data_IF_231820631266
#
_entry.id   IF_231820631266
#
_cell.length_a   1.000
_cell.length_b   1.000
_cell.length_c   1.000
_cell.angle_alpha   90.00
_cell.angle_beta   90.00
_cell.angle_gamma   90.00
#
_symmetry.space_group_name_H-M   'P 1'
#
loop_
_entity.id
_entity.type
_entity.pdbx_description
1 polymer ?
#
# COMPACT_ATOMS: atom_id res chain seq x y z
N UNK A 1 -2.41 -25.21 14.88
CA UNK A 1 -2.20 -24.10 13.69
C UNK A 1 -1.80 -25.27 12.67
N UNK A 2 -2.45 -25.39 11.50
CA UNK A 2 -2.55 -25.94 10.34
C UNK A 2 -1.95 -26.00 9.16
N UNK A 3 -1.33 -24.38 8.93
CA UNK A 3 -0.75 -24.13 8.02
C UNK A 3 0.72 -23.64 8.01
N UNK A 4 1.61 -24.12 7.19
CA UNK A 4 2.71 -23.98 7.66
C UNK A 4 2.97 -22.02 7.33
N UNK A 5 4.32 -21.59 7.84
CA UNK A 5 4.19 -20.19 7.96
C UNK A 5 5.87 -19.88 6.85
N UNK A 6 5.56 -19.74 6.09
CA UNK A 6 6.81 -18.94 5.06
C UNK A 6 7.71 -17.70 5.37
N UNK A 7 8.45 -17.13 4.60
CA UNK A 7 9.37 -15.99 4.75
C UNK A 7 7.89 -15.29 4.40
N UNK A 8 7.38 -14.95 3.78
CA UNK A 8 6.22 -13.97 3.12
C UNK A 8 5.36 -13.47 4.18
N UNK A 9 5.02 -14.96 5.14
CA UNK A 9 4.31 -14.89 6.77
C UNK A 9 4.90 -13.61 7.16
N UNK A 10 6.62 -14.34 7.61
CA UNK A 10 7.47 -13.07 8.35
C UNK A 10 7.24 -11.87 7.83
N UNK A 11 7.72 -11.59 6.70
CA UNK A 11 7.62 -10.11 6.10
C UNK A 11 6.61 -9.42 6.05
N UNK A 12 4.80 -10.14 5.86
CA UNK A 12 3.98 -9.33 6.18
C UNK A 12 3.15 -9.10 7.87
N UNK A 13 3.61 -10.40 8.43
CA UNK A 13 3.71 -9.88 10.21
C UNK A 13 4.51 -8.99 10.79
N UNK A 14 5.80 -8.69 9.87
CA UNK A 14 6.77 -7.72 10.62
C UNK A 14 6.07 -6.30 9.81
N UNK A 15 5.86 -5.96 8.54
CA UNK A 15 4.98 -4.97 8.29
C UNK A 15 3.92 -4.54 9.28
N UNK A 16 3.05 -5.50 9.66
CA UNK A 16 1.69 -5.48 10.56
C UNK A 16 0.96 -6.47 10.25
N UNK A 17 1.66 -7.01 11.85
CA UNK A 17 1.18 -7.76 12.78
C UNK A 17 -0.43 -7.89 12.58
N UNK A 18 -0.77 -6.82 13.33
CA UNK A 18 -2.34 -6.69 13.33
C UNK A 18 -2.70 -7.44 12.26
N UNK A 19 -2.46 -7.13 10.74
CA UNK A 19 -2.78 -7.17 9.73
C UNK A 19 -3.14 -8.51 9.39
N UNK A 20 -2.21 -9.12 9.81
CA UNK A 20 -1.42 -10.34 9.24
C UNK A 20 -2.32 -11.64 10.67
N UNK A 21 -2.67 -10.70 11.54
CA UNK A 21 -3.41 -11.69 12.66
C UNK A 21 -4.82 -11.76 11.94
N UNK A 22 -5.38 -10.39 11.89
CA UNK A 22 -7.15 -10.39 10.95
C UNK A 22 -6.90 -11.11 10.05
N UNK A 23 -6.20 -10.86 8.90
CA UNK A 23 -6.35 -12.15 7.61
C UNK A 23 -5.66 -13.23 7.64
N UNK A 24 -5.81 -14.01 8.77
CA UNK A 24 -4.97 -15.23 8.92
C UNK A 24 -5.93 -16.16 8.79
N UNK A 25 -6.13 -16.64 7.48
CA UNK A 25 -7.20 -17.83 6.86
C UNK A 25 -8.04 -17.76 5.81
N UNK A 26 -7.21 -16.51 5.12
CA UNK A 26 -7.92 -15.97 4.42
C UNK A 26 -7.03 -15.80 2.94
N UNK A 27 -5.69 -16.18 3.36
CA UNK A 27 -5.19 -16.81 2.15
C UNK A 27 -4.82 -18.48 1.55
N UNK A 28 -5.62 -17.76 0.52
CA UNK A 28 -5.62 -19.28 -0.01
C UNK A 28 -4.43 -19.83 -0.70
N UNK A 29 -3.61 -20.75 -0.18
CA UNK A 29 -2.27 -21.41 -0.76
C UNK A 29 -2.63 -22.66 -1.78
N UNK A 30 -1.69 -22.82 -2.75
CA UNK A 30 -2.22 -23.72 -3.55
C UNK A 30 -1.41 -24.96 -2.91
N UNK A 31 -1.19 -26.49 -3.30
CA UNK A 31 -1.12 -27.47 -3.11
C UNK A 31 0.16 -28.16 -2.10
N UNK A 32 0.70 -28.44 -1.21
CA UNK A 32 1.75 -28.79 -0.25
C UNK A 32 2.90 -28.94 -0.79
N UNK A 33 4.12 -28.47 -0.64
CA UNK A 33 5.14 -27.88 -1.51
C UNK A 33 5.98 -29.24 -1.36
N UNK A 34 6.66 -30.02 -2.56
CA UNK A 34 7.69 -31.01 -2.64
C UNK A 34 8.84 -31.11 -1.73
N UNK A 35 8.96 -31.38 -1.09
CA UNK A 35 10.32 -31.57 -0.01
C UNK A 35 11.50 -31.94 -1.04
N UNK A 36 12.37 -30.70 -0.68
CA UNK A 36 13.43 -31.44 -1.66
C UNK A 36 15.06 -31.93 -1.09
N UNK A 37 14.33 -32.64 0.10
CA UNK A 37 15.23 -33.20 1.13
C UNK A 37 16.14 -34.01 0.25
N UNK A 38 15.98 -35.14 -0.49
CA UNK A 38 16.35 -35.91 -1.27
C UNK A 38 17.26 -35.58 -2.42
N UNK A 39 17.36 -34.59 -3.19
CA UNK A 39 17.78 -34.19 -4.19
C UNK A 39 19.51 -33.50 -3.52
N UNK A 40 18.76 -32.73 -2.15
CA UNK A 40 20.11 -32.29 -1.30
C UNK A 40 21.13 -32.81 -1.06
N UNK A 41 20.20 -34.11 -0.19
CA UNK A 41 20.87 -35.57 0.41
C UNK A 41 22.13 -36.39 -0.60
N UNK A 42 21.65 -35.93 -2.03
CA UNK A 42 22.35 -36.75 -3.35
C UNK A 42 23.26 -35.81 -3.52
N UNK A 43 23.57 -34.46 -3.10
CA UNK A 43 24.58 -33.46 -3.53
C UNK A 43 24.03 -32.44 -4.91
N UNK A 44 22.97 -32.57 -4.74
CA UNK A 44 22.42 -31.60 -6.43
C UNK A 44 22.03 -30.03 -6.02
N UNK A 45 22.74 -29.70 -6.90
CA UNK A 45 22.26 -28.30 -6.42
C UNK A 45 20.54 -28.10 -7.26
N UNK A 46 19.48 -27.39 -6.31
CA UNK A 46 18.38 -27.47 -6.11
C UNK A 46 18.16 -26.06 -6.51
N UNK A 47 16.95 -25.63 -7.85
CA UNK A 47 16.49 -24.92 -7.91
C UNK A 47 14.97 -24.69 -7.06
N UNK A 48 14.91 -23.23 -6.31
CA UNK A 48 13.37 -23.17 -5.41
C UNK A 48 13.85 -24.66 -4.69
N UNK A 49 14.60 -24.46 -3.63
CA UNK A 49 14.61 -25.68 -2.91
C UNK A 49 14.11 -25.50 -1.76
N UNK A 50 13.22 -26.63 -1.36
CA UNK A 50 12.12 -26.44 -0.23
C UNK A 50 12.10 -27.27 1.07
N UNK A 51 12.60 -26.53 1.80
CA UNK A 51 12.75 -27.75 3.52
C UNK A 51 11.81 -27.02 4.40
N UNK A 52 10.99 -27.80 5.08
CA UNK A 52 10.10 -27.69 6.41
C UNK A 52 10.77 -28.28 7.30
N UNK A 53 10.41 -27.54 8.61
CA UNK A 53 10.95 -27.76 10.09
C UNK A 53 9.55 -27.40 11.35
N UNK A 54 9.77 -27.64 12.17
CA UNK A 54 8.93 -28.06 13.42
C UNK A 54 9.51 -26.53 14.29
N UNK A 55 9.35 -25.72 14.69
CA UNK A 55 9.91 -24.86 15.46
C UNK A 55 8.61 -24.10 16.66
N UNK A 56 8.85 -24.46 17.81
CA UNK A 56 7.71 -23.68 18.51
C UNK A 56 6.45 -24.46 17.96
N UNK A 57 6.34 -25.82 17.72
CA UNK A 57 4.54 -26.47 17.40
C UNK A 57 4.22 -25.72 16.14
N UNK A 58 4.98 -24.75 15.46
CA UNK A 58 4.72 -24.03 14.04
C UNK A 58 5.55 -24.86 12.92
N UNK A 59 5.03 -25.79 11.59
CA UNK A 59 5.84 -25.58 10.93
C UNK A 59 6.04 -24.27 9.34
N UNK A 60 7.59 -24.39 9.30
CA UNK A 60 7.84 -23.52 8.80
C UNK A 60 8.34 -23.85 7.29
N UNK A 61 8.56 -23.13 6.38
CA UNK A 61 8.60 -23.63 4.94
C UNK A 61 10.19 -22.49 4.26
N UNK A 62 11.24 -23.01 4.37
CA UNK A 62 12.21 -22.18 3.77
C UNK A 62 12.10 -22.84 2.30
N UNK A 63 12.09 -21.73 1.57
CA UNK A 63 12.02 -21.79 0.12
C UNK A 63 13.07 -20.98 -0.81
N UNK A 64 14.53 -20.92 -0.14
CA UNK A 64 15.50 -19.97 -1.24
C UNK A 64 15.37 -20.50 -2.95
N UNK A 65 15.97 -19.09 -3.64
CA UNK A 65 15.66 -19.31 -4.94
C UNK A 65 16.58 -20.19 -5.54
N UNK A 66 18.44 -20.73 -5.08
CA UNK A 66 18.83 -21.75 -5.18
C UNK A 66 19.85 -22.26 -4.19
N UNK A 67 19.93 -23.13 -3.83
CA UNK A 67 20.82 -23.72 -3.32
C UNK A 67 22.13 -24.59 -3.72
N UNK A 68 23.17 -24.60 -3.21
CA UNK A 68 24.48 -24.93 -4.19
C UNK A 68 25.27 -26.11 -2.88
N UNK A 69 26.05 -26.83 -3.50
CA UNK A 69 26.63 -27.96 -2.44
C UNK A 69 28.00 -26.60 -2.85
N UNK A 70 28.89 -26.44 -1.67
CA UNK A 70 30.08 -25.89 -1.42
C UNK A 70 30.52 -27.00 -0.73
N UNK A 71 32.39 -26.59 -0.64
CA UNK A 71 33.41 -27.42 0.15
C UNK A 71 32.96 -27.56 1.69
N UNK A 72 32.23 -26.46 2.07
CA UNK A 72 32.04 -26.02 3.21
C UNK A 72 30.51 -26.28 4.10
N UNK A 73 29.91 -26.52 3.15
CA UNK A 73 28.29 -26.92 3.58
C UNK A 73 27.64 -26.42 1.90
N UNK A 74 26.12 -25.68 2.00
CA UNK A 74 25.17 -25.69 1.38
C UNK A 74 25.74 -23.28 1.30
N UNK A 75 25.66 -22.90 0.18
CA UNK A 75 25.23 -21.87 -0.05
C UNK A 75 24.41 -21.50 -0.54
N UNK A 76 23.06 -20.68 -0.12
CA UNK A 76 21.76 -20.56 -0.43
C UNK A 76 21.89 -19.32 -1.36
N UNK A 77 21.12 -18.79 -2.25
CA UNK A 77 20.81 -17.93 -2.89
C UNK A 77 19.95 -17.21 -3.06
N UNK A 78 19.29 -16.02 -2.97
CA UNK A 78 18.04 -15.39 -2.81
C UNK A 78 18.13 -14.06 -3.86
N UNK A 79 17.39 -14.01 -4.67
CA UNK A 79 17.31 -13.33 -6.08
C UNK A 79 15.95 -11.88 -5.74
N UNK A 80 16.75 -11.09 -5.67
CA UNK A 80 15.91 -9.50 -5.93
C UNK A 80 16.30 -8.45 -6.90
N UNK A 81 14.94 -7.75 -6.88
CA UNK A 81 15.28 -6.68 -7.76
C UNK A 81 15.55 -5.31 -7.62
N UNK A 82 16.06 -5.28 -6.57
CA UNK A 82 15.43 -4.31 -5.47
C UNK A 82 17.40 -3.22 -5.72
N UNK A 83 17.26 -1.88 -6.43
CA UNK A 83 18.66 -1.45 -6.40
C UNK A 83 19.95 -1.28 -5.42
N UNK A 84 19.66 -1.30 -4.49
CA UNK A 84 20.47 -1.32 -3.73
C UNK A 84 19.86 -2.87 -2.13
N UNK A 85 20.88 -2.89 -1.96
CA UNK A 85 20.32 -3.88 -0.55
C UNK A 85 19.49 -3.37 0.57
N UNK A 86 18.85 -3.87 1.14
CA UNK A 86 18.21 -3.91 2.56
C UNK A 86 18.41 -4.79 3.33
N UNK A 87 18.60 -3.89 4.96
CA UNK A 87 18.77 -5.10 5.89
C UNK A 87 17.51 -5.85 6.06
N UNK A 88 16.60 -5.60 6.10
CA UNK A 88 15.69 -6.54 5.87
C UNK A 88 15.65 -8.18 5.37
N UNK A 89 16.99 -8.25 4.19
CA UNK A 89 17.41 -9.28 3.67
C UNK A 89 18.45 -10.31 4.30
N UNK A 90 19.23 -9.73 5.31
CA UNK A 90 19.64 -10.22 6.92
C UNK A 90 18.51 -11.22 7.05
N UNK A 91 17.58 -10.78 7.76
CA UNK A 91 16.41 -11.58 8.21
C UNK A 91 16.41 -13.14 7.24
N UNK A 92 15.72 -12.65 6.30
CA UNK A 92 15.41 -13.33 5.35
C UNK A 92 16.51 -14.62 4.76
N UNK A 93 17.91 -14.28 4.86
CA UNK A 93 19.03 -15.08 5.05
C UNK A 93 19.39 -15.86 6.23
N UNK A 94 18.56 -15.29 7.01
CA UNK A 94 18.68 -15.92 8.65
C UNK A 94 17.67 -16.93 8.43
N UNK A 95 16.63 -16.88 8.05
CA UNK A 95 15.03 -17.51 8.28
C UNK A 95 15.50 -18.63 7.10
N UNK A 96 15.92 -18.98 5.88
CA UNK A 96 16.13 -19.61 5.02
C UNK A 96 17.70 -21.08 5.73
N UNK A 97 18.52 -19.84 6.01
CA UNK A 97 19.70 -20.75 6.09
C UNK A 97 19.75 -21.23 7.97
N UNK A 98 18.81 -21.16 8.35
CA UNK A 98 18.45 -21.71 10.04
C UNK A 98 17.33 -22.95 9.56
N UNK A 99 16.51 -22.99 8.80
CA UNK A 99 15.71 -23.98 8.74
C UNK A 99 16.68 -25.50 7.69
N UNK A 100 17.49 -24.32 7.13
CA UNK A 100 18.06 -25.48 5.91
C UNK A 100 19.59 -26.48 7.06
N UNK A 101 19.85 -25.63 7.82
CA UNK A 101 20.57 -26.10 9.33
C UNK A 101 20.10 -27.07 10.14
N UNK A 102 18.98 -26.77 10.45
CA UNK A 102 17.97 -27.52 11.02
C UNK A 102 17.55 -28.89 10.70
N UNK A 103 17.35 -28.91 9.31
CA UNK A 103 16.98 -30.45 8.66
C UNK A 103 18.67 -30.85 8.14
N UNK A 104 19.80 -30.62 8.78
CA UNK A 104 21.11 -31.31 8.38
C UNK A 104 21.63 -30.96 7.58
N UNK A 105 21.29 -29.99 6.90
CA UNK A 105 21.89 -29.35 5.48
C UNK A 105 22.92 -28.11 6.35
N UNK A 106 24.16 -27.88 6.24
CA UNK A 106 24.34 -27.02 7.04
C UNK A 106 24.93 -25.82 6.10
N UNK A 107 24.40 -24.14 6.50
CA UNK A 107 24.89 -23.17 5.45
C UNK A 107 25.89 -22.48 6.24
N UNK A 108 26.89 -22.53 4.70
CA UNK A 108 27.97 -21.70 5.32
C UNK A 108 27.46 -20.18 4.96
N UNK A 109 26.87 -20.03 4.13
CA UNK A 109 26.47 -18.52 3.38
C UNK A 109 25.78 -17.91 2.83
N UNK A 110 25.01 -16.79 2.69
CA UNK A 110 23.49 -16.88 1.67
C UNK A 110 24.17 -15.46 0.96
N UNK A 111 23.82 -15.59 -0.14
CA UNK A 111 24.27 -14.99 -1.16
C UNK A 111 22.95 -13.92 -1.22
N UNK A 112 22.81 -12.57 -1.72
CA UNK A 112 21.49 -12.02 -1.69
C UNK A 112 22.08 -11.16 -3.29
N UNK A 113 21.48 -11.81 -4.79
CA UNK A 113 21.73 -11.17 -5.77
C UNK A 113 20.74 -10.42 -6.11
N UNK A 114 21.02 -9.03 -7.36
CA UNK A 114 19.93 -8.57 -7.93
C UNK A 114 21.38 -8.22 -9.11
N UNK A 115 19.80 -7.46 -10.20
CA UNK A 115 20.93 -7.03 -11.10
C UNK A 115 21.93 -5.91 -11.25
N UNK A 116 21.53 -5.51 -9.99
CA UNK A 116 22.61 -4.29 -9.13
C UNK A 116 23.46 -4.10 -8.38
N UNK A 117 23.92 -5.68 -7.26
CA UNK A 117 24.43 -6.05 -6.55
C UNK A 117 24.71 -7.22 -5.82
N UNK A 118 25.67 -7.74 -5.62
CA UNK A 118 25.53 -9.09 -4.91
C UNK A 118 26.29 -8.99 -3.56
N UNK A 119 25.61 -9.46 -2.21
CA UNK A 119 26.25 -9.82 -1.28
C UNK A 119 26.13 -10.96 -0.62
N UNK A 120 27.16 -11.06 -0.11
CA UNK A 120 26.97 -12.30 0.75
C UNK A 120 26.70 -11.97 2.37
N UNK A 121 26.27 -12.61 3.07
CA UNK A 121 25.95 -12.53 4.47
C UNK A 121 26.40 -14.02 5.20
N UNK A 122 26.70 -13.17 6.25
CA UNK A 122 26.67 -14.34 7.78
C UNK A 122 25.60 -14.35 7.92
N UNK A 123 24.01 -15.03 7.99
CA UNK A 123 22.91 -15.47 8.45
C UNK A 123 22.97 -15.35 9.53
N UNK A 124 24.23 -16.21 10.14
CA UNK A 124 24.21 -15.76 11.95
C UNK A 124 23.69 -14.87 12.56
N UNK A 125 24.48 -13.54 12.35
CA UNK A 125 24.46 -12.77 12.82
C UNK A 125 22.58 -11.92 12.54
N UNK A 126 21.94 -12.66 11.94
CA UNK A 126 20.39 -11.85 12.04
C UNK A 126 19.40 -13.01 13.21
N UNK A 127 20.31 -14.60 13.24
CA UNK A 127 19.50 -15.61 14.22
C UNK A 127 19.26 -14.78 15.28
N UNK A 128 19.29 -14.33 15.81
CA UNK A 128 18.92 -13.49 17.09
C UNK A 128 17.51 -12.84 17.15
N UNK A 129 17.61 -11.65 16.08
CA UNK A 129 16.92 -11.11 15.36
C UNK A 129 15.14 -12.25 15.01
N UNK A 130 15.83 -13.20 14.32
CA UNK A 130 15.16 -14.20 13.56
C UNK A 130 14.56 -14.98 15.05
N UNK A 131 14.96 -15.60 15.63
CA UNK A 131 14.36 -16.23 16.99
C UNK A 131 13.69 -15.84 17.74
N UNK A 132 13.69 -13.86 17.50
CA UNK A 132 12.67 -13.35 18.50
C UNK A 132 11.23 -13.19 17.20
N UNK A 133 11.07 -13.14 16.12
CA UNK A 133 9.93 -13.17 15.23
C UNK A 133 9.44 -14.55 15.37
N UNK A 134 9.98 -15.37 15.23
CA UNK A 134 9.94 -16.76 15.20
C UNK A 134 8.57 -17.30 16.58
N UNK A 135 9.11 -16.82 17.81
CA UNK A 135 8.66 -16.51 18.57
C UNK A 135 7.27 -15.61 18.63
N UNK A 136 7.44 -14.56 18.24
CA UNK A 136 6.67 -13.73 17.91
C UNK A 136 4.99 -14.17 17.72
N UNK A 137 5.71 -14.67 16.07
CA UNK A 137 3.95 -14.98 14.92
C UNK A 137 3.75 -16.48 15.87
N UNK A 138 4.19 -17.34 16.82
CA UNK A 138 3.89 -18.43 17.11
C UNK A 138 3.28 -18.28 18.18
N UNK A 139 3.13 -17.33 19.24
CA UNK A 139 2.83 -16.99 20.00
C UNK A 139 1.30 -16.89 19.83
N UNK A 140 0.53 -17.48 20.04
CA UNK A 140 -1.26 -16.94 20.05
C UNK A 140 -1.66 -15.87 20.87
N UNK A 141 -2.25 -14.96 20.47
CA UNK A 141 -2.84 -14.08 21.18
C UNK A 141 -4.26 -14.24 21.14
N UNK A 142 -5.18 -13.93 21.72
CA UNK A 142 -6.37 -13.41 21.45
C UNK A 142 -6.86 -12.20 21.11
N UNK A 143 -6.02 -11.66 21.96
CA UNK A 143 -6.65 -9.85 21.24
C UNK A 143 -5.74 -9.53 20.02
N UNK A 144 -6.14 -8.70 19.17
CA UNK A 144 -5.17 -8.33 18.27
C UNK A 144 -4.25 -7.23 18.47
N UNK A 145 -3.21 -7.49 18.01
CA UNK A 145 -1.77 -6.19 17.99
C UNK A 145 -2.44 -4.95 17.57
N UNK A 146 -1.42 -3.57 18.93
CA UNK A 146 -2.46 -2.64 18.65
C UNK A 146 -1.83 -2.25 17.15
N UNK A 147 -3.15 -1.61 16.32
CA UNK A 147 -2.86 -0.76 15.04
C UNK A 147 -1.68 0.64 15.26
N UNK A 148 -0.77 -0.24 14.62
CA UNK A 148 0.31 1.03 13.69
C UNK A 148 0.15 1.77 12.17
N UNK A 149 -0.10 2.77 12.05
CA UNK A 149 -0.01 3.45 10.87
C UNK A 149 1.18 2.47 10.31
N UNK A 150 0.61 1.95 8.76
CA UNK A 150 2.16 1.97 8.03
C UNK A 150 1.95 1.98 6.65
N UNK A 151 2.98 2.18 5.74
CA UNK A 151 2.76 2.20 4.30
C UNK A 151 1.26 0.89 3.52
N UNK A 152 1.05 -0.09 4.39
CA UNK A 152 0.06 -1.08 3.94
C UNK A 152 -1.10 -0.93 3.82
N UNK A 153 -1.70 0.46 4.70
CA UNK A 153 -2.71 0.91 5.23
C UNK A 153 -3.65 1.85 4.07
N UNK A 154 -2.71 1.99 2.99
CA UNK A 154 -3.30 2.67 1.94
C UNK A 154 -4.13 2.14 1.42
N UNK A 155 -3.99 0.18 1.17
CA UNK A 155 -5.03 -0.77 0.49
C UNK A 155 -5.72 -1.92 1.46
N UNK A 156 -5.16 -1.53 2.83
CA UNK A 156 -5.78 -2.65 3.62
C UNK A 156 -7.32 -2.23 3.99
N UNK A 157 -8.11 -3.50 4.09
CA UNK A 157 -9.42 -3.63 4.80
C UNK A 157 -9.99 -3.09 5.90
N UNK A 158 -8.77 -3.74 6.75
CA UNK A 158 -9.26 -2.98 8.37
C UNK A 158 -8.60 -1.33 8.93
N UNK A 159 -8.78 -0.54 7.62
CA UNK A 159 -8.24 0.71 8.18
C UNK A 159 -8.94 1.66 9.18
N UNK A 160 -10.47 1.49 8.45
CA UNK A 160 -11.28 1.92 9.52
C UNK A 160 -11.78 1.36 10.79
N UNK A 161 -11.38 0.16 11.10
CA UNK A 161 -11.83 -1.13 12.59
C UNK A 161 -9.86 0.14 13.63
N UNK A 162 -9.17 0.20 12.70
CA UNK A 162 -8.09 0.42 13.07
C UNK A 162 -7.69 1.86 13.99
N UNK A 163 -8.33 2.96 12.72
CA UNK A 163 -8.73 4.41 13.21
C UNK A 163 -9.40 4.16 14.72
N UNK A 164 -10.55 3.30 14.35
CA UNK A 164 -11.36 3.55 15.76
C UNK A 164 -10.81 3.13 16.95
N UNK A 165 -10.08 1.90 16.80
CA UNK A 165 -8.83 1.34 17.34
C UNK A 165 -8.30 2.24 17.96
N UNK A 166 -7.91 3.21 17.45
CA UNK A 166 -6.42 4.27 18.10
C UNK A 166 -7.66 5.11 18.61
N UNK A 167 -8.64 5.73 18.12
CA UNK A 167 -9.34 6.53 18.63
C UNK A 167 -9.97 6.38 20.17
N UNK A 168 -10.09 5.56 20.38
CA UNK A 168 -10.90 4.85 21.35
C UNK A 168 -9.87 4.75 22.51
N UNK A 169 -8.87 4.26 21.83
CA UNK A 169 -7.49 4.49 22.94
C UNK A 169 -6.79 5.89 23.08
N UNK A 170 -7.45 6.95 22.78
CA UNK A 170 -7.12 8.25 22.69
C UNK A 170 -5.56 8.56 21.75
N UNK A 171 -5.06 7.55 21.41
CA UNK A 171 -3.86 7.55 21.20
C UNK A 171 -3.43 8.69 19.66
N UNK A 172 -2.48 9.12 19.97
CA UNK A 172 -1.40 10.39 18.76
C UNK A 172 -1.58 9.55 17.59
N UNK A 173 -1.02 8.34 17.69
CA UNK A 173 -1.48 7.83 16.14
C UNK A 173 -2.44 7.68 15.36
N UNK A 174 -3.35 8.10 15.92
CA UNK A 174 -4.48 8.50 15.13
C UNK A 174 -4.77 9.56 14.32
N UNK A 175 -3.71 10.26 14.68
CA UNK A 175 -3.82 11.76 13.58
C UNK A 175 -3.15 11.47 12.13
N UNK A 176 -3.92 11.49 11.53
CA UNK A 176 -3.09 11.76 10.12
C UNK A 176 -2.09 12.77 9.94
N UNK A 177 -0.91 11.77 9.46
CA UNK A 177 0.32 12.59 8.95
C UNK A 177 1.15 12.64 9.98
N UNK A 178 0.42 12.77 10.96
CA UNK A 178 1.70 12.67 12.34
C UNK A 178 2.73 11.70 11.98
N UNK A 179 4.03 12.40 11.81
CA UNK A 179 5.30 11.77 11.94
C UNK A 179 5.80 11.38 13.56
N UNK A 180 6.83 10.32 13.20
CA UNK A 180 7.38 9.98 14.66
C UNK A 180 8.43 11.24 15.66
N UNK A 181 8.78 11.84 14.55
CA UNK A 181 9.89 13.20 15.50
C UNK A 181 8.75 14.19 16.12
N UNK A 182 7.41 14.42 15.80
CA UNK A 182 6.50 15.21 16.12
C UNK A 182 5.49 14.57 17.31
N UNK A 183 5.32 13.45 17.13
CA UNK A 183 4.85 12.68 18.16
C UNK A 183 5.68 12.72 19.34
N UNK A 184 7.36 12.16 19.32
CA UNK A 184 8.33 12.56 20.52
C UNK A 184 7.87 13.71 20.86
N UNK A 185 8.09 14.82 20.18
CA UNK A 185 7.94 16.03 20.62
C UNK A 185 6.96 16.35 21.49
N UNK A 186 5.87 15.93 20.72
CA UNK A 186 4.65 16.07 22.25
C UNK A 186 4.36 15.74 23.35
N UNK A 187 5.17 13.77 23.34
CA UNK A 187 5.35 13.21 24.38
C UNK A 187 6.37 14.02 25.34
N UNK A 188 7.52 14.88 25.01
CA UNK A 188 8.42 15.44 25.74
C UNK A 188 7.90 16.50 26.24
N UNK A 189 6.74 16.96 25.74
CA UNK A 189 5.86 18.24 26.68
C UNK A 189 5.44 17.87 26.88
N UNK A 190 4.95 16.59 28.09
CA UNK A 190 3.72 16.06 28.52
C UNK A 190 2.56 15.27 27.87
N UNK A 191 2.70 15.89 26.68
CA UNK A 191 0.89 15.56 25.58
C UNK A 191 1.06 13.92 25.18
N UNK A 192 0.31 13.17 25.85
CA UNK A 192 0.22 12.17 25.79
C UNK A 192 -0.59 10.98 24.85
N UNK A 193 -1.70 11.78 24.98
CA UNK A 193 -3.02 11.46 23.91
C UNK A 193 -4.12 12.48 23.46
N UNK A 194 -4.91 12.44 22.70
CA UNK A 194 -5.56 13.45 22.15
C UNK A 194 -6.18 13.93 22.80
N UNK A 195 -6.30 14.22 24.34
CA UNK A 195 -7.00 14.89 25.24
C UNK A 195 -6.57 16.08 25.84
N UNK A 196 -5.03 15.82 26.17
CA UNK A 196 -4.09 16.24 26.51
C UNK A 196 -3.69 17.47 25.23
N UNK A 197 -4.09 16.88 24.03
CA UNK A 197 -3.64 17.35 22.88
C UNK A 197 -4.06 18.99 22.93
N UNK A 198 -5.90 18.21 23.16
CA UNK A 198 -6.93 19.88 23.43
C UNK A 198 -6.70 20.57 24.30
N UNK A 199 -6.14 20.50 25.17
CA UNK A 199 -6.14 21.00 26.70
C UNK A 199 -4.86 21.76 26.62
N UNK A 200 -3.74 21.43 26.19
CA UNK A 200 -2.43 21.97 26.14
C UNK A 200 -2.90 23.53 25.55
N UNK A 201 -2.12 24.55 26.12
CA UNK A 201 -2.12 26.03 25.84
C UNK A 201 -1.18 26.15 24.51
N UNK A 202 0.04 26.16 24.91
CA UNK A 202 1.41 26.26 24.36
C UNK A 202 2.62 25.44 24.53
N UNK A 203 3.05 25.16 23.41
CA UNK A 203 4.45 24.01 23.42
C UNK A 203 5.36 25.09 22.60
N UNK A 204 6.86 24.61 23.29
CA UNK A 204 7.84 25.72 22.83
C UNK A 204 8.47 25.07 21.13
N UNK A 205 8.12 23.65 21.08
CA UNK A 205 8.55 23.10 19.83
C UNK A 205 7.29 23.39 18.69
N UNK A 206 6.26 24.24 18.71
CA UNK A 206 5.37 24.07 17.84
C UNK A 206 4.91 25.86 17.76
N UNK A 207 4.56 25.95 16.42
CA UNK A 207 3.93 27.16 15.72
C UNK A 207 2.58 27.13 16.30
N UNK A 208 1.82 28.38 16.40
CA UNK A 208 0.55 28.22 16.91
C UNK A 208 -0.48 27.86 16.32
N UNK A 209 -0.08 27.96 14.63
CA UNK A 209 -0.97 27.42 13.30
C UNK A 209 -0.45 25.58 13.27
N UNK A 210 0.58 25.52 13.40
CA UNK A 210 0.45 23.77 13.69
C UNK A 210 -0.17 23.13 14.79
N UNK A 211 0.04 24.25 15.91
CA UNK A 211 -0.95 23.38 17.52
C UNK A 211 -2.41 23.87 17.07
N UNK A 212 -3.10 24.35 16.53
CA UNK A 212 -4.10 24.68 15.89
C UNK A 212 -4.87 23.54 14.85
N UNK A 213 -4.24 23.52 13.80
CA UNK A 213 -4.13 22.13 12.57
C UNK A 213 -4.19 20.72 13.68
N UNK A 214 -3.55 20.32 14.78
CA UNK A 214 -3.41 19.01 15.73
C UNK A 214 -4.72 19.44 16.28
N UNK A 215 -4.67 20.53 17.01
CA UNK A 215 -6.56 20.37 17.75
C UNK A 215 -7.23 20.14 17.08
N UNK A 216 -7.60 20.76 16.17
CA UNK A 216 -8.67 20.11 14.99
C UNK A 216 -8.71 19.05 15.03
N UNK A 217 -8.02 18.24 14.84
CA UNK A 217 -7.69 16.74 14.17
C UNK A 217 -7.59 16.23 15.17
N UNK A 218 -7.35 16.43 16.40
CA UNK A 218 -7.73 15.70 17.50
C UNK A 218 -9.47 16.17 18.15
N UNK A 219 -9.87 16.54 17.53
CA UNK A 219 -11.41 17.06 17.85
C UNK A 219 -12.00 16.41 16.84
N UNK A 220 -11.36 16.56 15.55
CA UNK A 220 -12.45 15.35 14.28
C UNK A 220 -12.32 14.33 14.66
N UNK A 221 -11.35 13.67 15.01
CA UNK A 221 -10.81 11.93 15.69
C UNK A 221 -12.22 11.88 17.01
N UNK A 222 -12.17 12.34 18.42
CA UNK A 222 -12.59 12.43 19.18
C UNK A 222 -14.10 12.39 19.53
N UNK A 223 -14.85 13.51 18.02
CA UNK A 223 -16.07 13.79 18.10
C UNK A 223 -16.99 12.77 16.96
N UNK A 224 -15.59 12.03 16.27
CA UNK A 224 -15.84 11.25 15.22
C UNK A 224 -16.31 11.90 14.01
N UNK A 225 -16.01 12.64 13.76
CA UNK A 225 -16.89 13.65 12.75
C UNK A 225 -15.74 14.54 12.15
N UNK A 226 -15.74 14.97 10.26
CA UNK A 226 -15.33 15.83 9.64
C UNK A 226 -15.13 17.30 10.35
N UNK A 227 -14.06 17.79 10.26
CA UNK A 227 -13.81 19.15 10.99
C UNK A 227 -12.79 19.89 10.00
N UNK A 228 -13.30 21.46 9.91
CA UNK A 228 -12.96 22.29 8.85
C UNK A 228 -11.32 22.66 9.27
N UNK A 229 -10.24 22.23 8.35
CA UNK A 229 -9.18 23.09 9.14
C UNK A 229 -8.99 24.37 8.51
N UNK A 230 -9.77 24.39 7.61
CA UNK A 230 -9.50 25.90 6.33
C UNK A 230 -10.51 26.00 5.24
N UNK A 231 -11.22 27.28 4.88
CA UNK A 231 -11.92 26.96 4.04
C UNK A 231 -12.22 26.49 2.75
N UNK A 232 -13.54 25.65 2.49
CA UNK A 232 -13.17 24.51 1.32
C UNK A 232 -13.28 25.59 0.28
N UNK A 233 -12.44 25.17 -1.32
CA UNK A 233 -12.55 25.70 -2.86
C UNK A 233 -14.17 25.16 -2.84
N UNK A 234 -15.02 25.65 -3.94
CA UNK A 234 -15.65 25.33 -4.66
C UNK A 234 -16.05 24.19 -5.61
N UNK A 235 -16.36 23.20 -5.54
CA UNK A 235 -16.45 21.76 -6.11
C UNK A 235 -17.75 21.75 -7.34
N UNK A 236 -17.35 22.76 -8.75
CA UNK A 236 -18.68 22.41 -10.01
C UNK A 236 -18.82 20.80 -10.22
N UNK A 237 -19.68 20.90 -11.30
CA UNK A 237 -19.61 19.68 -11.84
C UNK A 237 -18.43 19.24 -12.95
N UNK A 238 -17.85 17.57 -13.10
CA UNK A 238 -16.75 17.89 -14.16
C UNK A 238 -16.25 16.35 -14.65
N UNK A 239 -15.35 16.24 -14.55
CA UNK A 239 -14.55 14.60 -14.46
C UNK A 239 -14.44 14.35 -13.69
N UNK A 240 -14.06 12.90 -13.60
CA UNK A 240 -12.80 11.94 -12.89
C UNK A 240 -12.49 11.10 -13.59
N UNK A 241 -10.69 11.17 -12.98
CA UNK A 241 -9.95 10.24 -14.06
C UNK A 241 -8.98 9.32 -13.03
N UNK A 242 -8.73 8.06 -13.17
CA UNK A 242 -7.94 6.90 -12.95
C UNK A 242 -7.40 6.51 -13.94
N UNK A 243 -6.04 6.25 -13.77
CA UNK A 243 -5.36 5.25 -14.64
C UNK A 243 -4.43 4.09 -13.69
N UNK A 244 -4.37 2.90 -14.60
CA UNK A 244 -3.73 2.00 -14.79
C UNK A 244 -2.47 1.52 -15.44
N UNK A 245 -1.39 1.00 -14.37
CA UNK A 245 -0.24 1.23 -15.32
C UNK A 245 0.59 -0.35 -15.38
N UNK A 246 1.50 -0.05 -16.04
CA UNK A 246 1.63 -1.70 -16.25
C UNK A 246 3.58 -1.24 -15.91
N UNK A 247 3.63 -1.34 -14.40
CA UNK A 247 5.18 -1.58 -13.80
C UNK A 247 6.41 -2.05 -15.12
N UNK A 248 6.03 -3.14 -15.07
CA UNK A 248 7.39 -3.84 -15.65
C UNK A 248 7.40 -3.74 -17.34
N UNK A 249 6.34 -3.24 -17.89
CA UNK A 249 6.44 -2.90 -19.50
C UNK A 249 6.51 -1.13 -19.35
N UNK A 250 6.40 -0.69 -18.55
CA UNK A 250 6.29 1.53 -18.59
C UNK A 250 5.54 1.65 -19.38
N UNK A 251 4.53 1.00 -19.48
CA UNK A 251 2.80 2.05 -19.96
C UNK A 251 1.82 2.23 -19.51
N UNK A 252 0.83 2.61 -19.46
CA UNK A 252 -0.65 2.88 -19.30
C UNK A 252 -1.52 2.20 -20.02
N UNK A 253 -2.25 1.19 -19.35
CA UNK A 253 -2.95 0.23 -19.66
C UNK A 253 -4.44 0.39 -19.66
N UNK A 254 -4.73 1.03 -18.87
CA UNK A 254 -6.00 1.96 -18.85
C UNK A 254 -6.41 3.40 -18.39
N UNK A 255 -7.03 4.35 -18.84
CA UNK A 255 -7.37 5.04 -18.86
C UNK A 255 -9.08 5.13 -18.30
N UNK A 256 -9.52 5.27 -17.18
CA UNK A 256 -10.75 5.46 -16.72
C UNK A 256 -11.26 6.62 -16.55
N UNK A 257 -12.52 7.35 -17.43
CA UNK A 257 -13.13 8.44 -17.25
C UNK A 257 -14.82 7.99 -16.66
N UNK A 258 -15.11 8.51 -15.76
CA UNK A 258 -16.71 9.06 -15.54
C UNK A 258 -16.88 10.25 -15.48
N UNK A 259 -17.74 10.37 -16.68
CA UNK A 259 -18.70 11.61 -17.25
C UNK A 259 -20.02 11.67 -16.40
N UNK A 260 -20.25 12.00 -15.94
CA UNK A 260 -21.98 12.87 -15.17
C UNK A 260 -22.07 11.25 -14.62
N UNK A 261 -22.26 9.91 -15.11
CA UNK A 261 -22.73 9.08 -14.43
C UNK A 261 -22.04 7.73 -15.53
N UNK A 262 -21.71 7.76 -16.51
CA UNK A 262 -21.11 7.48 -17.66
C UNK A 262 -19.49 6.51 -17.43
N UNK A 263 -19.19 5.59 -17.38
CA UNK A 263 -17.84 5.31 -17.41
C UNK A 263 -17.40 4.85 -18.90
N UNK A 264 -16.24 5.63 -19.16
CA UNK A 264 -15.62 5.37 -20.44
C UNK A 264 -14.36 5.03 -20.20
N UNK A 265 -13.88 3.81 -20.61
CA UNK A 265 -12.07 3.18 -20.59
C UNK A 265 -11.73 2.90 -22.01
N UNK A 266 -10.98 3.87 -21.80
CA UNK A 266 -9.61 3.57 -23.16
C UNK A 266 -8.75 3.01 -22.44
N UNK A 267 -8.85 1.94 -23.52
CA UNK A 267 -8.04 0.36 -23.15
C UNK A 267 -6.78 0.34 -23.94
N UNK A 268 -5.22 0.06 -23.62
CA UNK A 268 -4.17 -0.23 -24.31
C UNK A 268 -3.64 -1.50 -23.92
N UNK A 269 -4.01 -2.17 -24.74
CA UNK A 269 -3.62 -4.02 -24.54
C UNK A 269 -2.02 -3.93 -25.06
N UNK A 270 -1.55 -2.76 -26.00
CA UNK A 270 -0.03 -3.20 -26.30
C UNK A 270 0.85 -1.73 -25.69
N UNK A 271 1.63 -1.32 -25.87
CA UNK A 271 2.85 -0.89 -25.65
C UNK A 271 2.66 0.50 -26.59
N UNK A 272 2.83 -0.29 -27.61
CA UNK A 272 2.47 0.38 -28.76
C UNK A 272 1.20 1.41 -29.18
N UNK A 273 -0.20 0.87 -28.76
CA UNK A 273 -1.40 1.43 -28.65
C UNK A 273 -1.22 2.42 -27.95
N UNK A 274 -0.17 3.22 -26.74
CA UNK A 274 -0.18 4.23 -25.80
C UNK A 274 -0.81 5.28 -25.77
N UNK A 275 0.69 5.86 -27.15
CA UNK A 275 0.59 6.84 -27.85
C UNK A 275 -0.37 7.85 -28.58
N UNK A 276 -1.38 6.58 -29.02
CA UNK A 276 -3.00 6.50 -30.28
C UNK A 276 -3.81 6.85 -28.92
N UNK A 277 -3.99 6.05 -27.83
CA UNK A 277 -4.71 6.08 -26.95
C UNK A 277 -4.64 7.32 -26.40
N UNK A 278 -3.75 7.74 -25.59
CA UNK A 278 -3.75 8.63 -25.27
C UNK A 278 -3.63 9.95 -25.93
N UNK A 279 -3.60 10.21 -27.15
CA UNK A 279 -4.04 10.88 -27.68
C UNK A 279 -5.93 11.24 -27.88
N UNK A 280 -6.20 10.29 -28.19
CA UNK A 280 -7.92 10.16 -28.04
C UNK A 280 -8.38 10.53 -26.07
N UNK A 281 -7.63 9.95 -25.32
CA UNK A 281 -7.88 10.71 -24.08
C UNK A 281 -7.67 12.15 -24.02
N UNK A 282 -6.76 12.67 -25.04
CA UNK A 282 -6.59 13.98 -24.80
C UNK A 282 -7.99 15.13 -25.41
N UNK A 283 -7.90 14.28 -26.75
CA UNK A 283 -8.43 14.62 -27.16
C UNK A 283 -10.21 14.85 -26.67
N UNK A 284 -10.63 14.00 -26.16
CA UNK A 284 -12.43 13.73 -25.29
C UNK A 284 -12.04 14.81 -24.15
N UNK A 285 -11.20 14.71 -23.26
CA UNK A 285 -10.49 15.57 -22.44
C UNK A 285 -10.89 17.48 -22.89
N UNK A 286 -10.24 17.61 -24.21
CA UNK A 286 -10.61 18.95 -24.59
C UNK A 286 -11.91 19.15 -24.97
N UNK A 287 -12.51 18.10 -25.44
CA UNK A 287 -14.41 18.18 -25.91
C UNK A 287 -14.90 18.58 -24.50
N UNK A 288 -14.31 18.31 -23.41
CA UNK A 288 -15.51 18.83 -22.19
C UNK A 288 -14.87 19.73 -21.36
N UNK A 289 -15.54 20.56 -20.93
CA UNK A 289 -15.72 21.45 -19.78
C UNK A 289 -15.39 21.25 -18.52
N UNK A 290 -15.18 21.89 -17.73
CA UNK A 290 -14.78 21.69 -16.30
C UNK A 290 -14.01 21.17 -15.64
N UNK A 291 -13.83 20.74 -14.28
CA UNK A 291 -12.92 20.61 -13.27
C UNK A 291 -12.56 19.31 -14.25
N UNK A 292 -11.33 18.30 -13.62
CA UNK A 292 -10.73 16.98 -13.86
C UNK A 292 -10.60 16.61 -12.46
N UNK A 293 -11.19 15.78 -11.76
CA UNK A 293 -11.30 15.50 -10.36
C UNK A 293 -10.00 14.49 -10.62
N UNK A 294 -9.09 14.30 -9.52
CA UNK A 294 -8.66 12.89 -9.50
C UNK A 294 -7.85 12.71 -8.04
N UNK A 295 -7.13 11.35 -7.53
CA UNK A 295 -6.79 11.36 -6.31
C UNK A 295 -5.59 10.96 -6.44
N UNK A 296 -5.04 12.23 -5.80
CA UNK A 296 -3.21 12.07 -5.30
C UNK A 296 -2.45 12.22 -6.82
N UNK A 297 -1.17 12.82 -6.17
CA UNK A 297 -0.42 13.62 -7.09
C UNK A 297 -0.02 13.12 -8.23
N UNK A 298 -0.25 11.63 -8.66
CA UNK A 298 0.92 10.64 -9.48
C UNK A 298 0.12 11.34 -11.32
N UNK A 299 -1.58 11.50 -11.25
CA UNK A 299 -1.77 12.13 -12.82
C UNK A 299 -1.31 13.03 -13.18
N UNK A 300 -0.74 14.09 -12.66
CA UNK A 300 -0.47 15.34 -13.32
C UNK A 300 1.13 15.11 -13.94
N UNK A 301 2.08 14.87 -13.19
CA UNK A 301 3.11 14.44 -13.71
C UNK A 301 3.16 13.31 -14.41
N UNK A 302 2.28 12.70 -14.44
CA UNK A 302 2.55 11.41 -15.38
C UNK A 302 1.97 11.72 -16.29
N UNK A 303 0.97 12.78 -16.71
CA UNK A 303 0.25 13.14 -17.82
C UNK A 303 1.08 13.94 -18.85
N UNK A 304 1.94 14.91 -17.80
CA UNK A 304 3.06 15.78 -18.47
C UNK A 304 4.20 14.76 -19.41
N UNK A 305 4.35 13.76 -18.60
CA UNK A 305 5.47 12.82 -18.98
C UNK A 305 5.07 12.25 -20.34
N UNK A 306 3.97 11.32 -20.26
CA UNK A 306 3.11 11.16 -21.75
C UNK A 306 2.61 12.23 -22.65
N UNK A 307 2.24 13.47 -22.50
CA UNK A 307 1.86 14.26 -23.55
C UNK A 307 3.48 14.82 -24.10
N UNK A 308 4.35 14.70 -23.25
CA UNK A 308 6.15 14.85 -23.90
C UNK A 308 6.60 13.75 -24.76
N UNK A 309 5.95 12.65 -24.52
CA UNK A 309 6.23 11.53 -25.08
C UNK A 309 5.85 11.27 -26.26
N UNK A 310 4.50 11.57 -26.33
CA UNK A 310 3.52 11.49 -27.63
C UNK A 310 3.17 12.62 -27.82
N UNK A 311 3.97 13.83 -28.02
CA UNK A 311 3.99 15.33 -28.89
C UNK A 311 2.48 15.95 -28.95
N UNK A 312 2.00 16.05 -27.44
CA UNK A 312 0.92 16.24 -27.17
C UNK A 312 0.72 17.75 -26.28
N UNK A 313 1.95 18.35 -25.61
CA UNK A 313 2.65 19.14 -24.50
C UNK A 313 1.70 20.39 -24.63
N UNK A 314 1.19 21.08 -26.02
CA UNK A 314 0.39 22.29 -25.99
C UNK A 314 -0.84 21.91 -25.39
N UNK A 315 -2.03 20.46 -26.39
CA UNK A 315 -2.86 20.07 -25.29
C UNK A 315 -3.05 19.66 -23.71
N UNK A 316 -2.17 19.33 -23.19
CA UNK A 316 -2.03 19.13 -22.11
C UNK A 316 -1.66 20.28 -21.19
N UNK A 317 -1.45 21.50 -21.95
CA UNK A 317 -0.80 22.96 -21.64
C UNK A 317 -1.94 23.27 -20.87
N UNK A 318 -3.02 23.00 -21.90
CA UNK A 318 -4.68 23.91 -22.00
C UNK A 318 -5.66 23.04 -20.61
N UNK A 319 -4.83 21.50 -20.64
CA UNK A 319 -5.92 20.86 -19.71
C UNK A 319 -5.85 20.97 -18.00
N UNK A 320 -4.16 21.00 -17.89
CA UNK A 320 -3.45 20.76 -16.98
C UNK A 320 -3.91 21.50 -15.54
N UNK A 321 -4.58 22.92 -16.28
CA UNK A 321 -5.84 23.87 -15.24
C UNK A 321 -6.78 23.76 -14.80
N UNK A 322 -7.53 22.62 -14.95
CA UNK A 322 -8.35 21.70 -15.05
C UNK A 322 -8.50 20.44 -13.97
N UNK A 323 -7.17 20.19 -13.77
CA UNK A 323 -6.91 18.75 -12.48
C UNK A 323 -6.75 19.52 -11.86
N UNK A 324 -7.63 18.33 -10.62
CA UNK A 324 -8.01 18.93 -9.34
C UNK A 324 -7.81 17.64 -8.78
N UNK A 325 -6.65 18.00 -7.50
CA UNK A 325 -5.79 17.12 -6.57
C UNK A 325 -6.98 16.94 -5.77
N UNK A 326 -8.13 16.13 -5.47
CA UNK A 326 -9.08 16.18 -4.68
C UNK A 326 -8.30 15.38 -3.00
N UNK A 327 -7.26 14.57 -3.30
CA UNK A 327 -6.33 14.22 -1.80
C UNK A 327 -5.87 15.76 -1.06
N UNK A 328 -4.92 16.32 -2.17
CA UNK A 328 -4.36 18.07 -1.91
C UNK A 328 -5.29 18.47 -1.10
N UNK A 329 -6.52 18.89 -1.22
CA UNK A 329 -7.73 19.78 -0.68
C UNK A 329 -8.27 19.42 0.29
N UNK A 330 -8.26 17.71 0.80
CA UNK A 330 -9.08 17.11 1.62
C UNK A 330 -7.93 16.62 2.99
N UNK A 331 -6.41 16.79 2.55
CA UNK A 331 -5.66 16.95 3.32
C UNK A 331 -5.70 18.08 4.27
N UNK A 332 -5.58 19.38 3.47
CA UNK A 332 -5.19 20.88 3.45
C UNK A 332 -6.28 21.32 4.49
N UNK A 333 -7.81 21.12 4.21
CA UNK A 333 -8.80 21.72 4.68
C UNK A 333 -9.74 21.01 5.44
N UNK A 334 -9.48 19.48 5.34
CA UNK A 334 -10.67 18.75 6.34
C UNK A 334 -9.79 17.77 7.04
N UNK A 335 -10.29 18.32 8.40
CA UNK A 335 -9.83 16.99 9.63
C UNK A 335 -11.18 15.56 9.62
N UNK A 336 -10.51 14.08 8.84
CA UNK A 336 -11.20 13.11 8.98
C UNK A 336 -10.79 12.42 9.91
N UNK A 337 -12.09 11.66 11.22
CA UNK A 337 -11.64 10.67 11.93
C UNK A 337 -10.75 9.37 11.51
N UNK A 338 -9.98 9.43 10.61
CA UNK A 338 -8.76 8.21 10.14
C UNK A 338 -7.70 8.95 10.22
N UNK A 339 -7.05 7.87 10.68
CA UNK A 339 -5.09 8.42 10.05
C UNK A 339 -4.66 7.93 9.16
N UNK A 340 -5.39 7.59 7.68
CA UNK A 340 -4.75 7.38 6.37
C UNK A 340 -5.74 7.96 5.39
N UNK A 341 -5.17 8.85 4.77
CA UNK A 341 -6.27 9.77 3.53
C UNK A 341 -6.09 8.62 2.51
N UNK A 342 -5.61 7.43 2.29
CA UNK A 342 -5.74 7.09 0.65
C UNK A 342 -7.37 6.59 0.63
N UNK A 343 -7.68 7.00 -1.37
CA UNK A 343 -8.57 6.60 -1.68
C UNK A 343 -9.42 5.65 -1.03
N UNK A 344 -9.21 4.60 -0.95
CA UNK A 344 -9.85 3.22 0.12
C UNK A 344 -10.11 3.82 1.25
N UNK A 345 -8.90 4.34 1.74
CA UNK A 345 -9.33 4.59 3.38
C UNK A 345 -10.98 5.97 3.35
N UNK A 346 -10.36 6.40 2.62
CA UNK A 346 -11.23 7.54 2.62
C UNK A 346 -13.23 7.28 1.99
N UNK A 347 -12.85 6.98 0.72
CA UNK A 347 -14.24 6.47 0.63
C UNK A 347 -14.96 4.93 1.18
N UNK A 348 -14.25 4.49 2.14
CA UNK A 348 -15.21 3.23 2.89
C UNK A 348 -15.69 4.02 3.98
N UNK A 349 -14.88 5.31 4.59
CA UNK A 349 -15.53 5.59 5.47
C UNK A 349 -16.64 6.44 5.14
N UNK A 350 -17.19 6.77 4.15
CA UNK A 350 -18.23 7.72 3.90
C UNK A 350 -18.76 6.23 3.09
N UNK A 351 -18.60 5.00 3.45
CA UNK A 351 -19.52 4.12 3.13
C UNK A 351 -19.52 3.09 1.84
N UNK A 352 -18.27 3.73 0.78
CA UNK A 352 -17.79 3.43 -0.39
C UNK A 352 -17.41 2.14 -0.21
N UNK A 353 -18.43 0.84 -1.36
CA UNK A 353 -17.66 -1.07 -1.37
C UNK A 353 -17.03 -1.09 -2.84
N UNK A 354 -15.75 -1.45 -2.61
CA UNK A 354 -15.49 -2.04 -4.16
C UNK A 354 -16.34 -3.36 -4.07
N UNK A 355 -16.45 -2.99 -5.50
CA UNK A 355 -17.16 -4.54 -6.37
C UNK A 355 -16.00 -6.01 -6.47
N UNK A 356 -14.80 -5.54 -6.53
CA UNK A 356 -13.68 -6.43 -6.70
C UNK A 356 -12.83 -6.35 -5.04
N UNK A 357 -12.02 -7.25 -4.81
CA UNK A 357 -11.28 -7.48 -3.54
C UNK A 357 -9.84 -7.14 -4.76
N UNK A 358 -9.77 -6.42 -5.45
CA UNK A 358 -8.10 -6.26 -6.16
C UNK A 358 -7.89 -4.64 -5.37
N UNK A 359 -6.49 -4.98 -5.36
CA UNK A 359 -5.56 -3.69 -5.47
C UNK A 359 -4.65 -3.29 -6.92
N UNK A 360 -4.16 -2.36 -6.41
CA UNK A 360 -3.25 -1.65 -8.28
C UNK A 360 -2.00 -2.90 -8.58
N UNK A 361 -1.63 -3.52 -7.40
CA UNK A 361 -0.66 -4.76 -7.86
C UNK A 361 -1.32 -6.04 -8.43
N UNK A 362 -2.57 -6.63 -7.62
CA UNK A 362 -2.98 -6.94 -8.60
C UNK A 362 -4.12 -7.37 -9.66
N UNK A 363 -5.03 -5.76 -9.81
CA UNK A 363 -4.80 -5.39 -11.43
C UNK A 363 -3.84 -5.59 -11.99
N UNK A 364 -2.98 -5.09 -12.20
CA UNK A 364 -1.62 -4.93 -13.26
C UNK A 364 -1.65 -7.14 -13.35
N UNK A 365 -1.10 -7.44 -12.05
CA UNK A 365 -1.63 -9.03 -12.66
C UNK A 365 -2.29 -9.44 -13.29
N UNK A 366 -3.69 -9.23 -13.06
CA UNK A 366 -4.88 -9.96 -13.81
C UNK A 366 -5.04 -9.14 -15.34
N UNK A 367 -4.20 -8.08 -15.71
CA UNK A 367 -4.36 -7.56 -16.94
C UNK A 367 -3.11 -7.81 -17.60
N UNK A 368 -2.18 -8.37 -17.24
CA UNK A 368 -1.01 -9.40 -17.44
C UNK A 368 -1.62 -10.86 -17.84
N UNK A 369 -2.12 -11.67 -16.85
CA UNK A 369 -2.47 -12.71 -17.20
C UNK A 369 -3.87 -12.75 -18.13
N UNK A 370 -4.45 -11.90 -18.00
CA UNK A 370 -5.69 -12.03 -19.66
C UNK A 370 -5.01 -11.52 -20.77
N UNK A 371 -3.88 -10.56 -20.87
CA UNK A 371 -3.24 -10.54 -22.24
C UNK A 371 -2.97 -12.32 -22.88
N UNK A 372 -2.26 -13.06 -22.23
CA UNK A 372 -1.90 -14.48 -22.49
C UNK A 372 -3.08 -15.06 -22.24
N UNK A 373 -4.08 -15.54 -21.52
CA UNK A 373 -5.41 -15.90 -21.40
C UNK A 373 -6.25 -15.35 -22.03
N UNK A 374 -6.73 -14.86 -22.57
CA UNK A 374 -7.90 -13.64 -23.11
C UNK A 374 -8.74 -14.46 -21.76
N UNK A 375 -8.91 -14.71 -20.62
CA UNK A 375 -9.67 -14.49 -19.79
C UNK A 375 -11.14 -14.14 -19.41
N UNK A 376 -12.10 -13.70 -19.99
CA UNK A 376 -12.81 -12.51 -19.97
C UNK A 376 -13.32 -11.44 -18.36
N UNK A 377 -13.47 -12.67 -17.20
CA UNK A 377 -13.33 -12.40 -16.12
C UNK A 377 -12.14 -11.46 -15.52
N UNK A 378 -11.42 -11.45 -16.04
CA UNK A 378 -9.64 -11.20 -15.48
C UNK A 378 -10.02 -9.49 -16.56
N UNK A 379 -10.27 -9.43 -17.18
CA UNK A 379 -10.03 -7.98 -17.38
C UNK A 379 -11.87 -7.29 -16.71
N UNK A 380 -12.40 -7.85 -17.09
CA UNK A 380 -13.74 -7.48 -16.59
C UNK A 380 -13.58 -7.01 -14.83
N UNK A 381 -13.28 -8.13 -14.25
CA UNK A 381 -12.33 -7.37 -12.80
C UNK A 381 -11.42 -6.17 -12.73
N UNK A 382 -10.20 -6.02 -13.76
CA UNK A 382 -9.91 -4.96 -13.80
C UNK A 382 -10.44 -3.21 -14.39
N UNK A 383 -11.30 -3.67 -15.20
CA UNK A 383 -12.46 -2.58 -15.23
C UNK A 383 -13.62 -2.18 -14.69
N UNK A 384 -13.77 -3.18 -13.52
CA UNK A 384 -14.87 -2.66 -12.23
C UNK A 384 -13.76 -2.15 -11.45
N UNK A 385 -12.82 -2.40 -10.81
CA UNK A 385 -12.06 -2.20 -9.88
C UNK A 385 -11.44 -0.46 -10.73
N UNK A 386 -11.08 -0.08 -11.99
CA UNK A 386 -11.02 1.00 -12.14
C UNK A 386 -12.43 2.01 -11.86
N UNK A 387 -13.10 1.80 -12.81
CA UNK A 387 -14.48 2.39 -12.67
C UNK A 387 -14.67 2.64 -11.46
N UNK A 388 -14.38 1.77 -9.95
CA UNK A 388 -14.87 2.13 -8.90
C UNK A 388 -13.77 2.83 -8.10
N UNK A 389 -12.96 3.24 -8.39
CA UNK A 389 -12.03 4.27 -8.28
C UNK A 389 -12.29 5.58 -8.92
N UNK A 390 -12.79 5.40 -9.95
CA UNK A 390 -13.23 7.15 -10.25
C UNK A 390 -14.56 7.16 -9.48
N UNK A 391 -15.81 6.47 -9.34
CA UNK A 391 -16.71 6.78 -8.33
C UNK A 391 -16.42 6.72 -6.91
N UNK A 392 -15.59 6.32 -6.44
CA UNK A 392 -15.01 6.05 -5.13
C UNK A 392 -14.38 7.96 -4.94
N UNK A 393 -13.81 8.51 -5.96
CA UNK A 393 -12.95 9.98 -6.47
C UNK A 393 -14.49 10.62 -6.21
N UNK A 394 -15.75 10.14 -6.74
CA UNK A 394 -17.13 11.42 -7.39
C UNK A 394 -17.11 11.28 -5.69
N UNK A 395 -17.62 10.22 -4.90
CA UNK A 395 -17.95 9.99 -3.80
C UNK A 395 -17.81 11.18 -2.25
N UNK A 396 -16.33 10.96 -3.03
CA UNK A 396 -15.35 12.15 -1.58
C UNK A 396 -15.95 13.51 -2.32
N UNK A 397 -15.64 14.08 -3.63
CA UNK A 397 -16.12 15.30 -3.90
C UNK A 397 -17.51 15.48 -3.68
N UNK A 398 -18.31 15.27 -3.66
CA UNK A 398 -19.64 15.09 -3.39
C UNK A 398 -20.04 15.38 -1.87
N UNK A 399 -18.94 14.83 -1.16
CA UNK A 399 -19.12 14.95 0.38
C UNK A 399 -18.17 16.58 0.69
N UNK A 400 -17.20 16.56 0.18
CA UNK A 400 -16.37 17.85 0.30
C UNK A 400 -17.24 19.12 -0.43
N UNK A 401 -18.28 18.76 -1.45
CA UNK A 401 -19.38 19.95 -1.81
C UNK A 401 -20.13 20.11 -1.05
N UNK A 402 -20.97 19.07 -0.34
CA UNK A 402 -21.73 18.80 0.83
C UNK A 402 -20.97 19.90 2.28
N UNK A 403 -20.06 19.57 2.63
CA UNK A 403 -19.42 20.75 3.51
C UNK A 403 -19.06 21.79 3.23
N UNK A 404 -18.36 22.31 1.66
CA UNK A 404 -18.48 23.36 1.63
C UNK A 404 -19.81 24.46 1.62
N UNK A 405 -20.90 23.70 1.20
CA UNK A 405 -22.36 24.56 0.82
C UNK A 405 -22.81 24.41 2.42
N UNK A 406 -22.08 23.92 3.27
CA UNK A 406 -22.59 24.14 4.54
C UNK A 406 -22.00 24.99 5.27
N UNK A 407 -20.63 25.13 4.97
CA UNK A 407 -20.14 26.21 4.91
C UNK A 407 -20.48 27.78 5.06
N UNK A 408 -20.86 28.12 3.70
CA UNK A 408 -21.26 29.39 3.10
C UNK A 408 -22.87 29.48 3.90
N UNK A 409 -23.99 28.50 4.24
CA UNK A 409 -24.74 28.70 4.91
C UNK A 409 -24.37 29.40 6.29
N UNK A 410 -23.21 28.49 7.25
CA UNK A 410 -23.25 29.25 8.11
C UNK A 410 -22.38 30.60 8.63
N UNK A 411 -21.39 30.69 7.64
CA UNK A 411 -21.17 31.89 7.22
C UNK A 411 -21.38 33.07 7.06
N UNK A 412 -23.14 33.09 6.31
CA UNK A 412 -24.37 34.12 5.94
C UNK A 412 -25.09 34.35 7.52
#
# INVERSE_FOLDING_TARGET
MNEPVWYDDLEQFLLCPRRFQLDKGTIERSEAPLDSSELLRLGFSVERAILEVEIFGVRFIADPDLAVLEENGWRLILKKEAKRFKQKYAVEAAYHAYIFSQRGFPVSRVTVSSPYFEVDLDWRDAVPRLISLLENITTFREEPYDPRPTSLCKTCSHVIECSEALIRKKDLLAIHGLNERTRLKLLKEGVEDLEDLLNVQKLKDFSKDVMEKLKKKAQALLERRPILLAPLPPFPDGLFLDIESHTVADYDYLFGILKDNEYIAFLCEEKEQEGTIFKKVIDFLLSTEGPIYHYCAYEPTHFRELARLHGVESDYTRLKKRFVDVYQILSKHVALPLFSYSLKSVARYYGFNWRTKLDGWRASKYFQTWLVTREPSLLDAVMKYNEDDVRATRLIVEKLRSMHLHEEVTNK
#
